data_IF_299009190257
#
_entry.id   IF_299009190257
#
_cell.length_a   1.000
_cell.length_b   1.000
_cell.length_c   1.000
_cell.angle_alpha   90.00
_cell.angle_beta   90.00
_cell.angle_gamma   90.00
#
_symmetry.space_group_name_H-M   'P 1'
#
loop_
_entity.id
_entity.type
_entity.pdbx_description
1 polymer ?
#
# COMPACT_ATOMS: atom_id res chain seq x y z
N UNK A 1 22.11 5.84 6.16
CA UNK A 1 20.82 6.28 5.66
C UNK A 1 19.71 5.55 5.43
N UNK A 2 18.94 5.20 6.63
CA UNK A 2 17.62 3.91 6.35
C UNK A 2 16.38 4.03 5.80
N UNK A 3 16.29 3.38 4.76
CA UNK A 3 14.78 3.95 4.08
C UNK A 3 14.08 2.81 4.38
N UNK A 4 12.97 2.79 4.38
CA UNK A 4 11.90 1.68 4.81
C UNK A 4 10.27 2.16 4.57
N UNK A 5 10.31 1.07 3.28
CA UNK A 5 8.21 1.51 2.94
C UNK A 5 8.27 0.07 3.68
N UNK A 6 6.52 0.76 4.14
CA UNK A 6 5.78 0.44 4.22
C UNK A 6 3.98 -0.13 3.90
N UNK A 7 3.79 -0.69 3.57
CA UNK A 7 2.05 -1.52 2.89
C UNK A 7 1.28 -1.55 4.12
N UNK A 8 0.37 -0.87 3.54
CA UNK A 8 -0.89 -1.45 4.98
C UNK A 8 -1.92 -1.46 4.04
N UNK A 9 -2.64 -2.49 4.39
CA UNK A 9 -4.38 -2.60 3.87
C UNK A 9 -5.20 -3.18 5.18
N UNK A 10 -5.93 -2.94 5.38
CA UNK A 10 -7.33 -3.11 5.85
C UNK A 10 -8.69 -3.25 4.99
N UNK A 11 -9.91 -3.37 5.86
CA UNK A 11 -10.52 -3.17 4.73
C UNK A 11 -10.88 -2.21 4.48
N UNK A 12 -10.88 -1.50 4.21
CA UNK A 12 -11.61 0.04 3.47
C UNK A 12 -9.81 0.36 3.15
N UNK A 13 -8.70 0.21 3.48
CA UNK A 13 -8.05 1.19 2.89
C UNK A 13 -6.36 0.60 2.56
N UNK A 14 -5.91 1.17 1.45
CA UNK A 14 -4.30 0.50 1.05
C UNK A 14 -3.64 1.75 0.80
N UNK A 15 -2.58 1.77 1.86
CA UNK A 15 -1.89 2.68 1.83
C UNK A 15 -0.13 2.05 2.19
N UNK A 16 0.78 2.96 1.40
CA UNK A 16 2.11 2.86 1.36
C UNK A 16 3.34 4.55 2.04
N UNK A 17 3.78 3.98 2.97
CA UNK A 17 4.54 5.10 3.75
C UNK A 17 5.67 4.75 3.43
N UNK A 18 6.88 6.12 2.96
CA UNK A 18 8.36 5.60 3.04
C UNK A 18 8.90 6.32 4.15
N UNK A 19 9.30 5.97 4.97
CA UNK A 19 10.19 6.48 5.75
C UNK A 19 11.99 6.51 5.66
N UNK A 20 12.39 7.70 6.22
CA UNK A 20 14.09 8.27 6.04
C UNK A 20 14.50 8.39 7.56
N UNK A 21 15.25 7.68 8.43
CA UNK A 21 15.60 7.83 9.61
C UNK A 21 14.65 8.37 10.58
N UNK A 22 13.46 7.76 10.24
CA UNK A 22 12.55 8.58 11.29
C UNK A 22 11.42 9.53 10.71
N UNK A 23 11.52 10.09 9.37
CA UNK A 23 10.91 10.59 9.04
C UNK A 23 10.09 10.47 8.14
N UNK A 24 9.08 10.97 7.57
CA UNK A 24 7.86 10.16 7.05
C UNK A 24 8.30 11.11 5.58
N UNK A 25 8.39 10.61 4.39
CA UNK A 25 8.67 11.09 2.92
C UNK A 25 7.47 11.43 2.45
N UNK A 26 6.66 10.22 2.57
CA UNK A 26 5.60 10.22 1.90
C UNK A 26 4.59 9.36 2.25
N UNK A 27 2.83 9.24 2.25
CA UNK A 27 2.48 8.38 2.80
C UNK A 27 1.16 8.27 1.43
N UNK A 28 1.02 8.21 0.83
CA UNK A 28 -0.50 8.11 0.14
C UNK A 28 -1.04 7.21 0.51
N UNK A 29 -2.46 7.19 0.34
CA UNK A 29 -3.55 6.34 0.51
C UNK A 29 -4.76 5.89 -0.93
N UNK A 30 -5.35 4.95 -0.37
CA UNK A 30 -6.84 4.76 -1.18
C UNK A 30 -7.36 3.98 -0.42
N UNK A 31 -8.87 5.16 -0.52
CA UNK A 31 -10.37 4.04 0.11
C UNK A 31 -10.95 3.15 -0.25
N UNK A 32 -11.26 2.43 -0.16
CA UNK A 32 -12.38 1.74 -0.85
C UNK A 32 -13.75 1.85 -0.26
N UNK A 33 -14.74 2.37 -1.09
CA UNK A 33 -15.94 2.94 -1.13
C UNK A 33 -17.06 1.64 -1.42
N UNK A 34 -17.67 1.40 -0.39
CA UNK A 34 -18.98 0.53 -1.01
C UNK A 34 -20.06 1.39 -1.19
N UNK A 35 -20.83 0.58 -1.91
CA UNK A 35 -22.27 1.36 -2.72
C UNK A 35 -23.10 1.83 -1.03
N UNK A 36 -23.88 2.74 -1.14
CA UNK A 36 -24.83 2.82 -0.14
C UNK A 36 -25.75 1.36 0.34
N UNK A 37 -25.70 0.94 1.48
CA UNK A 37 -26.11 -0.39 1.83
C UNK A 37 -25.85 -1.51 2.18
N UNK A 38 -24.45 -1.59 1.26
CA UNK A 38 -23.57 -2.68 1.45
C UNK A 38 -22.65 -2.68 2.18
N UNK A 39 -22.33 -3.81 2.44
CA UNK A 39 -20.80 -4.40 3.60
C UNK A 39 -19.27 -4.51 2.85
N UNK A 40 -18.91 -4.52 3.34
CA UNK A 40 -17.01 -5.19 2.86
C UNK A 40 -17.00 -6.07 2.31
N UNK A 41 -16.81 -6.67 1.30
CA UNK A 41 -16.83 -7.75 1.14
C UNK A 41 -15.07 -8.55 0.83
N UNK A 42 -14.77 -9.20 1.63
CA UNK A 42 -12.91 -9.60 1.56
C UNK A 42 -12.23 -9.68 0.20
N UNK A 43 -13.34 -10.75 -1.01
CA UNK A 43 -13.41 -10.64 -2.62
C UNK A 43 -13.34 -8.87 -2.67
N UNK A 44 -14.13 -8.13 -2.69
CA UNK A 44 -14.06 -7.02 -3.34
C UNK A 44 -13.17 -6.50 -2.77
N UNK A 45 -12.90 -6.13 -1.45
CA UNK A 45 -11.78 -5.14 -0.74
C UNK A 45 -10.22 -5.37 -1.45
N UNK A 46 -10.03 -7.12 -1.56
CA UNK A 46 -8.57 -7.81 -1.82
C UNK A 46 -8.65 -7.30 -3.60
N UNK A 47 -9.80 -6.86 -4.63
CA UNK A 47 -10.10 -6.57 -6.26
C UNK A 47 -9.49 -5.38 -5.69
N UNK A 48 -9.91 -4.33 -4.80
CA UNK A 48 -9.82 -3.36 -4.86
C UNK A 48 -8.22 -2.81 -4.64
N UNK A 49 -7.63 -3.06 -3.15
CA UNK A 49 -6.35 -3.22 -3.72
C UNK A 49 -5.32 -3.93 -4.37
N UNK A 50 -5.84 -4.78 -4.89
CA UNK A 50 -4.64 -5.33 -6.13
C UNK A 50 -4.77 -4.07 -7.53
N UNK A 51 -5.83 -3.43 -7.31
CA UNK A 51 -5.99 -2.86 -8.60
C UNK A 51 -5.21 -1.49 -8.19
N UNK A 52 -5.26 -1.31 -7.10
CA UNK A 52 -4.49 0.42 -6.35
C UNK A 52 -3.22 0.31 -6.23
N UNK A 53 -2.62 -1.15 -5.68
CA UNK A 53 -1.15 -1.03 -4.77
C UNK A 53 -0.47 -0.40 -5.68
N UNK A 54 -0.05 -0.78 -7.05
CA UNK A 54 0.61 -0.19 -7.80
C UNK A 54 0.56 1.31 -7.77
N UNK A 55 -0.56 1.88 -8.40
CA UNK A 55 -0.41 3.45 -8.25
C UNK A 55 -0.25 3.61 -6.99
N UNK A 56 -0.41 3.42 -6.45
CA UNK A 56 -0.24 3.58 -4.47
C UNK A 56 1.42 3.95 -4.52
N UNK A 57 1.54 2.79 -4.95
CA UNK A 57 3.40 2.94 -4.74
C UNK A 57 4.06 3.29 -5.32
N UNK A 58 3.54 3.70 -6.71
CA UNK A 58 4.32 4.74 -7.94
C UNK A 58 4.08 6.42 -7.31
N UNK A 59 2.92 6.59 -6.83
CA UNK A 59 2.77 7.92 -6.22
C UNK A 59 3.68 7.53 -4.74
N UNK A 60 3.98 6.76 -4.15
CA UNK A 60 4.57 7.06 -2.70
C UNK A 60 6.32 7.27 -2.94
N UNK A 61 6.80 6.54 -4.03
CA UNK A 61 7.72 6.82 -4.61
C UNK A 61 8.53 7.89 -4.85
N UNK A 62 7.05 8.60 -6.14
CA UNK A 62 7.31 9.81 -6.08
C UNK A 62 7.23 11.36 -5.66
N UNK A 63 6.31 11.15 -4.32
CA UNK A 63 6.46 12.15 -3.25
C UNK A 63 7.39 12.11 -2.55
N UNK A 64 7.87 11.09 -2.46
CA UNK A 64 9.37 10.70 -1.32
C UNK A 64 10.74 11.04 -2.19
N UNK A 65 10.54 10.86 -3.79
CA UNK A 65 11.76 11.64 -4.78
C UNK A 65 12.64 10.66 -4.55
N UNK A 66 12.59 8.92 -4.41
CA UNK A 66 13.23 8.18 -3.55
C UNK A 66 13.07 6.91 -5.11
N UNK A 67 14.20 6.11 -5.24
CA UNK A 67 14.04 5.49 -6.62
C UNK A 67 13.79 3.99 -5.76
N UNK A 68 13.74 2.51 -6.57
CA UNK A 68 13.12 1.45 -5.26
C UNK A 68 14.49 1.22 -5.09
N UNK A 69 15.61 1.24 -5.92
CA UNK A 69 16.71 0.31 -4.90
C UNK A 69 17.74 0.97 -4.21
N UNK A 70 17.10 1.81 -3.73
CA UNK A 70 16.75 3.05 -2.31
C UNK A 70 16.60 2.58 -1.35
N UNK A 71 16.01 1.25 -1.26
CA UNK A 71 14.74 0.57 0.05
C UNK A 71 15.68 0.04 0.37
N UNK A 72 15.99 -0.06 2.14
CA UNK A 72 16.71 -0.94 2.92
C UNK A 72 16.08 -2.12 3.50
N UNK A 73 14.36 -1.85 3.23
CA UNK A 73 13.80 -2.39 4.16
C UNK A 73 12.17 -2.17 3.83
N UNK A 74 11.49 -3.54 4.04
CA UNK A 74 9.99 -3.31 4.08
C UNK A 74 9.55 -3.71 5.09
N UNK A 75 8.19 -3.76 5.16
CA UNK A 75 7.47 -3.34 6.35
C UNK A 75 5.88 -3.65 5.93
N UNK A 76 5.05 -4.79 6.53
CA UNK A 76 3.54 -4.67 6.16
C UNK A 76 2.76 -5.27 7.06
N UNK A 77 1.28 -5.15 6.74
CA UNK A 77 0.68 -5.52 7.72
C UNK A 77 -0.08 -7.08 6.82
N UNK A 78 0.15 -8.28 7.27
CA UNK A 78 0.53 -9.68 7.10
C UNK A 78 -0.62 -9.86 6.15
N UNK A 79 -1.93 -9.79 6.87
CA UNK A 79 -2.77 -10.56 6.48
C UNK A 79 -3.39 -10.41 4.74
N UNK A 80 -3.69 -9.10 5.08
CA UNK A 80 -4.03 -8.37 4.38
C UNK A 80 -3.12 -8.18 2.55
N UNK A 81 -2.34 -7.82 2.89
CA UNK A 81 -0.98 -7.79 2.19
C UNK A 81 -0.55 -8.24 1.19
N UNK A 82 -0.59 -9.64 2.06
CA UNK A 82 -0.12 -11.36 1.44
C UNK A 82 -0.69 -11.37 0.15
N UNK A 83 -2.38 -11.35 0.46
CA UNK A 83 -3.24 -11.89 -0.29
C UNK A 83 -3.26 -10.90 -1.50
N UNK A 84 -3.27 -9.81 -1.07
CA UNK A 84 -3.13 -8.27 -2.35
C UNK A 84 -1.71 -8.09 -3.10
N UNK A 85 -0.78 -8.90 -2.48
CA UNK A 85 0.39 -9.18 -3.22
C UNK A 85 0.62 -10.41 -4.55
N UNK A 86 0.32 -11.48 -3.52
CA UNK A 86 0.18 -12.61 -4.27
C UNK A 86 -0.65 -12.50 -5.71
N UNK A 87 -1.91 -11.71 -5.44
CA UNK A 87 -2.80 -11.56 -6.42
C UNK A 87 -2.31 -10.78 -7.58
N UNK A 88 -0.95 -9.94 -7.29
CA UNK A 88 -0.47 -9.34 -8.05
C UNK A 88 0.37 -9.91 -9.07
N UNK A 89 0.97 -11.14 -8.56
CA UNK A 89 1.81 -11.71 -9.11
C UNK A 89 1.96 -12.07 -10.31
N UNK A 90 2.47 -11.96 -11.55
CA UNK A 90 2.21 -13.14 -13.08
C UNK A 90 2.34 -14.38 -12.93
#
# INVERSE_FOLDING_TARGET
MTIIIGFEGSANKIGIGIIQDGEVLSNPRRTYITPPGEGFLPRDTAQHHRDNVLIVLREALDEANISPDKIDAVAYTKVTMIACLLACLP
#
